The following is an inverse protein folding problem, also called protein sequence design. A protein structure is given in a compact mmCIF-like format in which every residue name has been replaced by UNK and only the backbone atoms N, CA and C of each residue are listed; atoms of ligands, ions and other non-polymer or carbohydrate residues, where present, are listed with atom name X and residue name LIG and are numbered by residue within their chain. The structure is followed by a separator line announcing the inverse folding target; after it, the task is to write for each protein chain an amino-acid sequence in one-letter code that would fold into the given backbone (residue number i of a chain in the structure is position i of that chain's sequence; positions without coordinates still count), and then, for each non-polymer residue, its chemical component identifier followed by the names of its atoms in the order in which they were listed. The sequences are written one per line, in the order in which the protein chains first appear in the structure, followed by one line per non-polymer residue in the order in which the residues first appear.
data_IF_400890975541
#
_entry.id   IF_400890975541
#
_cell.length_a   1.000
_cell.length_b   1.000
_cell.length_c   1.000
_cell.angle_alpha   90.00
_cell.angle_beta   90.00
_cell.angle_gamma   90.00
#
_symmetry.space_group_name_H-M   'P 1'
#
loop_
_entity.id
_entity.type
_entity.pdbx_description
1 polymer ?
#
# COMPACT_ATOMS: atom_id res chain seq x y z
N UNK A 1 29.51 43.70 -53.30
CA UNK A 1 30.43 42.28 -53.81
C UNK A 1 29.54 41.30 -52.90
N UNK A 2 28.91 39.92 -53.39
CA UNK A 2 28.62 39.16 -52.89
C UNK A 2 29.40 37.91 -52.38
N UNK A 3 29.65 37.63 -51.53
CA UNK A 3 29.39 35.64 -51.41
C UNK A 3 28.93 35.13 -50.14
N UNK A 4 28.29 34.21 -50.71
CA UNK A 4 27.56 33.00 -50.25
C UNK A 4 28.47 32.22 -49.03
N UNK A 5 28.04 31.88 -48.28
CA UNK A 5 28.14 30.25 -48.25
C UNK A 5 26.87 29.83 -47.07
N UNK A 6 26.18 28.86 -47.74
CA UNK A 6 25.30 27.96 -46.92
C UNK A 6 25.64 27.36 -45.68
N UNK A 7 25.40 26.80 -44.54
CA UNK A 7 24.83 26.08 -43.43
C UNK A 7 24.17 25.85 -43.15
N UNK A 8 22.76 25.19 -43.21
CA UNK A 8 21.96 24.40 -41.99
C UNK A 8 20.50 24.29 -42.08
N UNK A 9 20.00 23.98 -43.16
CA UNK A 9 18.27 23.45 -43.52
C UNK A 9 17.91 22.53 -42.77
N UNK A 10 16.85 22.59 -42.12
CA UNK A 10 16.01 21.68 -41.12
C UNK A 10 15.78 20.61 -41.94
N UNK A 11 15.83 19.31 -40.69
CA UNK A 11 16.09 17.52 -41.38
C UNK A 11 14.30 17.33 -41.65
N UNK A 12 13.87 16.95 -42.35
CA UNK A 12 12.12 16.73 -42.64
C UNK A 12 11.52 15.87 -42.02
N UNK A 13 10.24 15.99 -41.61
CA UNK A 13 9.24 14.86 -41.36
C UNK A 13 9.11 13.70 -42.24
N UNK A 14 8.67 12.61 -41.44
CA UNK A 14 7.56 11.48 -41.90
C UNK A 14 8.35 10.53 -42.79
N UNK A 15 8.59 9.25 -42.65
CA UNK A 15 8.53 7.60 -42.77
C UNK A 15 7.75 6.88 -42.38
N UNK A 16 6.31 6.58 -42.74
CA UNK A 16 5.55 5.59 -42.20
C UNK A 16 5.94 4.29 -42.85
N UNK A 17 6.33 3.71 -41.77
CA UNK A 17 6.05 1.93 -42.21
C UNK A 17 5.76 1.23 -41.25
N UNK A 18 4.51 0.30 -41.25
CA UNK A 18 4.50 -0.94 -40.75
C UNK A 18 4.51 -1.45 -39.21
N UNK A 19 3.57 -1.19 -38.28
CA UNK A 19 3.56 -1.90 -37.40
C UNK A 19 2.30 -2.93 -37.56
N UNK A 20 2.71 -4.39 -37.45
CA UNK A 20 2.03 -5.39 -37.90
C UNK A 20 0.94 -5.48 -36.46
N UNK A 21 -0.47 -5.71 -36.82
CA UNK A 21 -1.75 -5.57 -36.29
C UNK A 21 -0.70 -6.81 -35.02
N UNK A 22 -1.23 -6.41 -33.70
CA UNK A 22 -1.71 -6.96 -32.67
C UNK A 22 -2.72 -7.91 -32.47
N UNK A 23 -3.27 -9.25 -33.33
CA UNK A 23 -3.70 -9.97 -32.82
C UNK A 23 -4.72 -9.89 -31.85
N UNK A 24 -6.11 -9.37 -31.79
CA UNK A 24 -6.87 -9.41 -30.53
C UNK A 24 -7.51 -11.05 -30.94
N UNK A 25 -6.68 -10.97 -28.91
CA UNK A 25 -7.02 -12.53 -28.72
C UNK A 25 -7.57 -12.50 -27.98
N UNK A 26 -8.95 -13.12 -28.77
CA UNK A 26 -10.43 -13.74 -27.72
C UNK A 26 -9.93 -14.52 -26.80
N UNK A 27 -9.72 -14.17 -25.83
CA UNK A 27 -10.26 -15.08 -24.35
C UNK A 27 -10.97 -14.88 -23.43
N UNK A 28 -12.50 -15.02 -24.01
CA UNK A 28 -13.28 -14.83 -23.02
C UNK A 28 -13.08 -16.19 -22.11
N UNK A 29 -13.53 -15.09 -20.68
CA UNK A 29 -13.37 -15.64 -19.72
C UNK A 29 -13.83 -17.33 -19.56
N UNK A 30 -12.75 -17.79 -18.16
CA UNK A 30 -13.67 -18.47 -16.98
C UNK A 30 -12.90 -18.98 -16.11
N UNK A 31 -12.49 -18.43 -14.89
CA UNK A 31 -12.16 -18.78 -13.55
C UNK A 31 -10.82 -18.45 -13.44
N UNK A 32 -10.85 -17.05 -12.62
CA UNK A 32 -9.75 -16.03 -11.50
C UNK A 32 -10.97 -16.53 -10.81
N UNK A 33 -11.04 -17.30 -10.31
CA UNK A 33 -11.48 -17.19 -8.95
C UNK A 33 -10.87 -16.24 -8.04
N UNK A 34 -10.81 -15.19 -7.76
CA UNK A 34 -10.25 -14.71 -6.95
C UNK A 34 -10.14 -14.88 -5.37
N UNK A 35 -9.32 -16.15 -5.17
CA UNK A 35 -9.59 -16.48 -3.75
C UNK A 35 -9.29 -15.10 -3.10
N UNK A 36 -10.11 -14.58 -2.37
CA UNK A 36 -9.93 -13.49 -1.09
C UNK A 36 -8.89 -14.45 -0.27
N UNK A 37 -7.93 -13.50 -0.12
CA UNK A 37 -6.90 -14.26 1.12
C UNK A 37 -7.76 -14.97 2.41
N UNK A 38 -8.31 -16.17 1.91
CA UNK A 38 -9.73 -16.19 3.50
C UNK A 38 -7.95 -15.42 5.00
N UNK A 39 -8.76 -15.03 5.70
CA UNK A 39 -8.44 -14.43 6.72
C UNK A 39 -7.39 -15.23 7.76
N UNK A 40 -6.38 -15.09 7.33
CA UNK A 40 -5.30 -16.22 8.19
C UNK A 40 -5.79 -15.77 9.65
N UNK A 41 -6.29 -16.81 10.30
CA UNK A 41 -6.55 -16.64 11.83
C UNK A 41 -5.11 -15.63 12.18
N UNK A 42 -5.19 -14.58 12.68
CA UNK A 42 -4.39 -13.61 13.37
C UNK A 42 -3.42 -14.52 14.63
N UNK A 43 -2.41 -14.83 14.55
CA UNK A 43 -1.73 -15.25 15.80
C UNK A 43 -1.70 -14.10 16.77
N UNK A 44 -1.08 -14.35 17.86
CA UNK A 44 -1.27 -12.98 19.06
C UNK A 44 0.34 -13.02 18.68
N UNK A 45 1.46 -14.02 18.88
CA UNK A 45 2.64 -13.93 18.23
C UNK A 45 2.80 -12.79 17.34
N UNK A 46 2.38 -13.14 16.05
CA UNK A 46 2.78 -12.25 15.04
C UNK A 46 1.57 -10.72 14.82
N UNK A 47 1.05 -10.35 16.21
CA UNK A 47 0.39 -9.26 16.23
C UNK A 47 1.05 -8.46 17.41
N UNK A 48 1.97 -9.34 18.43
CA UNK A 48 3.07 -8.59 19.01
C UNK A 48 4.28 -8.06 18.38
N UNK A 49 4.99 -8.88 17.30
CA UNK A 49 5.58 -8.71 16.37
C UNK A 49 5.77 -7.55 15.85
N UNK A 50 4.09 -7.24 15.22
CA UNK A 50 3.95 -5.96 13.98
C UNK A 50 3.48 -4.73 15.09
N UNK A 51 3.38 -5.19 16.18
CA UNK A 51 3.37 -4.34 17.43
C UNK A 51 4.76 -3.60 17.48
N UNK A 52 5.84 -4.23 18.16
CA UNK A 52 7.51 -4.29 18.18
C UNK A 52 7.56 -3.58 16.47
N UNK A 53 7.43 -4.00 15.51
CA UNK A 53 8.25 -3.27 14.46
C UNK A 53 7.30 -1.95 14.02
N UNK A 54 5.96 -2.00 14.04
CA UNK A 54 5.40 -0.52 14.31
C UNK A 54 6.01 0.52 15.17
N UNK A 55 6.28 0.20 16.85
CA UNK A 55 6.83 1.42 17.35
C UNK A 55 7.93 1.70 17.07
N UNK A 56 8.67 0.95 16.79
CA UNK A 56 10.11 1.01 16.19
C UNK A 56 9.91 1.99 15.21
N UNK A 57 9.25 1.67 14.23
CA UNK A 57 9.20 2.84 12.86
C UNK A 57 8.50 4.23 13.09
N UNK A 58 7.80 3.83 14.12
CA UNK A 58 6.97 5.47 14.65
C UNK A 58 8.03 6.24 15.33
N UNK A 59 9.09 5.86 16.03
CA UNK A 59 10.18 6.21 16.94
C UNK A 59 11.50 6.86 15.96
N UNK A 60 11.73 5.95 15.24
CA UNK A 60 12.37 6.69 13.54
C UNK A 60 11.97 7.85 12.86
N UNK A 61 10.88 7.34 12.24
CA UNK A 61 10.01 8.56 12.12
C UNK A 61 9.58 10.12 12.67
N UNK A 62 9.43 9.91 14.19
CA UNK A 62 9.91 11.07 15.25
C UNK A 62 10.82 11.36 15.16
N UNK A 63 12.44 10.61 14.99
CA UNK A 63 13.56 11.47 14.94
C UNK A 63 14.34 12.19 13.79
N UNK A 64 13.32 11.31 12.48
CA UNK A 64 13.46 11.96 11.52
C UNK A 64 12.64 12.94 10.89
N UNK A 65 11.27 13.21 11.82
CA UNK A 65 10.86 14.75 11.95
C UNK A 65 11.56 15.65 12.69
N UNK A 66 12.02 15.45 13.66
CA UNK A 66 12.69 16.67 14.68
C UNK A 66 13.73 17.30 13.87
N UNK A 67 14.34 16.19 13.04
CA UNK A 67 15.34 17.14 11.99
C UNK A 67 14.78 17.44 10.66
N UNK A 68 13.46 17.19 10.42
CA UNK A 68 13.18 17.91 8.93
C UNK A 68 12.38 18.92 9.55
N UNK A 69 13.09 19.95 7.90
CA UNK A 69 12.82 21.62 8.04
C UNK A 69 10.85 21.97 7.89
N UNK A 70 10.66 22.65 9.00
CA UNK A 70 9.66 22.88 9.00
C UNK A 70 8.42 23.65 8.18
N UNK A 71 7.32 23.29 8.08
CA UNK A 71 6.47 23.43 6.56
C UNK A 71 7.11 22.57 5.25
N UNK A 72 8.06 21.42 5.55
CA UNK A 72 8.39 21.25 3.76
C UNK A 72 7.24 19.67 4.45
N UNK A 73 7.51 19.22 2.86
CA UNK A 73 6.46 18.34 2.40
C UNK A 73 6.60 17.13 2.96
N UNK A 74 8.19 16.77 3.43
CA UNK A 74 8.55 16.11 4.75
C UNK A 74 8.02 15.77 5.68
N UNK A 75 7.87 16.75 6.29
CA UNK A 75 7.38 16.58 7.90
C UNK A 75 5.91 16.31 8.08
N UNK A 76 4.96 17.19 6.60
CA UNK A 76 3.68 16.53 6.28
C UNK A 76 3.64 15.16 6.38
N UNK A 77 4.57 14.42 5.52
CA UNK A 77 4.33 13.13 5.61
C UNK A 77 4.77 12.22 6.74
N UNK A 78 5.68 12.52 7.76
CA UNK A 78 5.90 12.16 8.70
C UNK A 78 4.96 12.20 9.80
N UNK A 79 4.21 13.33 9.98
CA UNK A 79 3.26 13.69 10.54
C UNK A 79 2.07 12.77 10.01
N UNK A 80 1.28 12.45 8.94
CA UNK A 80 0.58 11.40 8.35
C UNK A 80 1.18 9.80 8.83
N UNK A 81 2.29 9.67 8.81
CA UNK A 81 2.80 8.73 8.93
C UNK A 81 2.70 8.04 10.58
N UNK A 82 3.04 9.02 11.62
CA UNK A 82 3.05 8.54 12.39
C UNK A 82 1.53 8.62 12.71
N UNK A 83 1.09 9.54 12.69
CA UNK A 83 -0.35 9.43 13.02
C UNK A 83 -0.96 7.70 12.63
N UNK A 84 -0.74 7.47 11.01
CA UNK A 84 -1.09 6.14 11.06
C UNK A 84 -0.47 5.16 11.67
N UNK A 85 0.50 5.14 12.18
CA UNK A 85 1.09 4.14 13.05
C UNK A 85 0.46 4.19 14.25
N UNK A 86 0.03 5.28 14.86
CA UNK A 86 -1.15 5.33 16.19
C UNK A 86 -2.01 4.65 15.77
N UNK A 87 -2.59 4.73 14.76
CA UNK A 87 -4.00 4.40 14.58
C UNK A 87 -3.61 2.70 14.14
N UNK A 88 -3.13 2.17 13.64
CA UNK A 88 -2.28 0.67 13.70
C UNK A 88 -2.26 -0.31 14.77
N UNK A 89 -1.76 0.74 15.40
CA UNK A 89 -0.97 0.08 17.12
C UNK A 89 -2.09 -0.05 17.60
N UNK A 90 -3.31 0.88 17.53
CA UNK A 90 -4.57 0.81 18.58
C UNK A 90 -5.72 -0.04 17.95
N UNK A 91 -5.73 -0.34 17.07
CA UNK A 91 -6.48 -1.88 16.23
C UNK A 91 -5.79 -3.05 16.34
N UNK A 92 -4.75 -3.04 16.77
CA UNK A 92 -3.59 -4.31 16.95
C UNK A 92 -4.11 -4.81 18.73
N UNK A 93 -3.73 -3.67 19.36
CA UNK A 93 -4.16 -3.08 20.74
C UNK A 93 -5.31 -4.29 21.16
N UNK A 94 -6.42 -3.31 20.14
CA UNK A 94 -8.08 -4.11 20.35
C UNK A 94 -7.95 -5.51 20.11
N UNK A 95 -7.27 -5.65 18.91
CA UNK A 95 -7.60 -7.54 18.72
C UNK A 95 -7.16 -8.24 19.80
N UNK A 96 -6.08 -8.14 20.11
CA UNK A 96 -5.35 -8.62 21.39
C UNK A 96 -6.48 -8.82 22.41
N UNK A 97 -6.44 -7.53 23.03
CA UNK A 97 -7.81 -7.51 24.09
C UNK A 97 -8.57 -7.94 23.67
N UNK A 98 -9.81 -8.42 22.41
CA UNK A 98 -10.49 -9.14 22.34
C UNK A 98 -10.09 -10.66 21.96
N UNK A 99 -8.91 -11.08 21.70
CA UNK A 99 -9.03 -12.54 22.02
C UNK A 99 -8.71 -13.29 23.96
N UNK A 100 -8.66 -11.73 24.19
CA UNK A 100 -8.35 -12.57 26.15
C UNK A 100 -9.73 -12.58 26.52
N UNK A 101 -10.60 -11.85 26.03
CA UNK A 101 -12.06 -12.28 26.57
C UNK A 101 -12.77 -12.95 26.53
N UNK A 102 -13.43 -14.16 27.41
CA UNK A 102 -13.91 -15.59 27.31
C UNK A 102 -15.15 -15.81 26.33
N UNK A 103 -14.62 -16.52 24.99
CA UNK A 103 -15.64 -16.23 23.85
C UNK A 103 -16.88 -16.65 24.45
N UNK A 104 -17.98 -15.84 24.15
CA UNK A 104 -18.95 -16.09 24.97
C UNK A 104 -20.15 -17.05 23.94
N UNK A 105 -19.79 -18.68 24.21
CA UNK A 105 -20.51 -19.22 23.39
C UNK A 105 -21.77 -19.37 23.92
N UNK A 106 -22.64 -19.56 23.23
CA UNK A 106 -23.90 -19.24 23.05
C UNK A 106 -24.76 -19.81 24.06
N UNK A 107 -24.92 -20.14 25.05
CA UNK A 107 -25.40 -21.02 26.01
C UNK A 107 -26.95 -21.41 25.30
N UNK A 108 -26.95 -22.56 25.00
CA UNK A 108 -27.86 -22.96 24.00
C UNK A 108 -29.30 -23.46 24.88
N UNK A 109 -30.17 -22.52 25.35
CA UNK A 109 -31.12 -22.51 26.29
C UNK A 109 -32.05 -24.01 26.16
N UNK A 110 -32.04 -24.93 26.61
CA UNK A 110 -32.50 -25.87 26.70
C UNK A 110 -34.12 -26.31 27.13
N UNK A 111 -34.82 -26.33 26.45
CA UNK A 111 -36.36 -26.47 27.01
C UNK A 111 -36.51 -26.94 28.08
N UNK A 112 -37.32 -26.69 28.97
CA UNK A 112 -37.73 -27.30 30.50
C UNK A 112 -38.37 -28.92 29.80
N UNK A 113 -38.41 -29.98 30.28
CA UNK A 113 -39.12 -30.86 30.44
C UNK A 113 -40.00 -31.17 31.57
#
# INVERSE_FOLDING_TARGET
MRFQDTFGEPMPTKSAMAAPNTHLQDKSAVESGAERPQPTKANAADLETMMLFLRRSRDRALTIRENSPAGSYLESVLNRTITGIDQELSQLTYLLAKRDLPNRRPTKMRPAL
#
